data_IF_778924807736
#
_entry.id   IF_778924807736
#
_cell.length_a   1.000
_cell.length_b   1.000
_cell.length_c   1.000
_cell.angle_alpha   90.00
_cell.angle_beta   90.00
_cell.angle_gamma   90.00
#
_symmetry.space_group_name_H-M   'P 1'
#
loop_
_entity.id
_entity.type
_entity.pdbx_description
1 polymer ?
#
# COMPACT_ATOMS: atom_id res chain seq x y z
N UNK A 1 -8.46 -1.14 7.46
CA UNK A 1 -9.05 -1.12 5.98
C UNK A 1 -10.70 -2.03 6.30
N UNK A 2 -10.87 -3.04 6.87
CA UNK A 2 -11.86 -4.11 7.14
C UNK A 2 -13.28 -3.02 7.22
N UNK A 3 -13.09 -1.92 8.56
CA UNK A 3 -14.32 -1.30 8.77
C UNK A 3 -14.97 -0.58 7.75
N UNK A 4 -13.81 0.05 6.63
CA UNK A 4 -14.85 0.58 5.53
C UNK A 4 -14.53 -0.02 4.00
N UNK A 5 -15.00 -1.24 4.56
CA UNK A 5 -14.90 -2.01 2.86
C UNK A 5 -14.06 -2.96 2.54
N UNK A 6 -12.98 -2.56 2.95
CA UNK A 6 -12.15 -3.43 1.96
C UNK A 6 -12.09 -5.08 2.18
N UNK A 7 -11.85 -6.19 1.56
CA UNK A 7 -11.57 -6.72 1.86
C UNK A 7 -10.50 -7.49 1.78
N UNK A 8 -9.75 -7.85 2.77
CA UNK A 8 -8.08 -8.09 2.43
C UNK A 8 -7.88 -9.42 1.81
N UNK A 9 -6.85 -9.61 1.26
CA UNK A 9 -6.76 -10.64 0.25
C UNK A 9 -5.40 -11.19 0.68
N UNK A 10 -4.64 -10.67 0.78
CA UNK A 10 -2.91 -11.41 1.32
C UNK A 10 -2.60 -9.47 2.41
N UNK A 11 -1.88 -10.08 3.18
CA UNK A 11 -0.56 -9.54 4.27
C UNK A 11 0.85 -10.27 3.88
N UNK A 12 1.41 -8.99 4.02
CA UNK A 12 3.04 -9.28 3.94
C UNK A 12 3.85 -10.15 2.58
N UNK A 13 2.92 -9.93 1.90
CA UNK A 13 3.11 -10.81 0.05
C UNK A 13 4.72 -10.05 -0.18
N UNK A 14 5.22 -11.37 -0.17
CA UNK A 14 6.65 -11.07 -1.09
C UNK A 14 6.73 -11.67 -2.37
N UNK A 15 7.42 -10.74 -3.24
CA UNK A 15 7.68 -11.07 -4.73
C UNK A 15 9.45 -10.75 -5.14
N UNK A 16 10.33 -11.54 -4.87
CA UNK A 16 11.76 -11.09 -5.12
C UNK A 16 12.03 -10.24 -4.16
N UNK A 17 12.55 -9.01 -4.73
CA UNK A 17 12.57 -7.67 -3.77
C UNK A 17 11.67 -6.82 -3.41
N UNK A 18 10.40 -7.40 -3.58
CA UNK A 18 9.52 -6.33 -3.38
C UNK A 18 8.61 -7.10 -2.15
N UNK A 19 7.66 -6.34 -1.33
CA UNK A 19 7.27 -6.52 -0.35
C UNK A 19 5.96 -5.64 -0.29
N UNK A 20 4.36 -6.04 -0.18
CA UNK A 20 3.56 -5.77 -0.48
C UNK A 20 2.98 -5.90 1.10
N UNK A 21 2.34 -4.91 1.77
CA UNK A 21 2.09 -4.88 3.39
C UNK A 21 0.72 -5.11 3.34
N UNK A 22 -0.15 -5.12 2.34
CA UNK A 22 -1.86 -5.46 2.23
C UNK A 22 -1.89 -5.59 0.85
N UNK A 23 -2.40 -6.61 0.65
CA UNK A 23 -3.67 -6.70 -0.74
C UNK A 23 -4.85 -6.83 -0.39
N UNK A 24 -5.47 -5.94 -0.92
CA UNK A 24 -7.42 -5.32 -0.65
C UNK A 24 -8.03 -5.57 -1.89
N UNK A 25 -9.51 -5.69 -1.97
CA UNK A 25 -10.07 -5.60 -3.25
C UNK A 25 -11.11 -4.58 -2.66
N UNK A 26 -11.54 -3.64 -2.87
CA UNK A 26 -12.91 -2.71 -3.20
C UNK A 26 -12.95 -1.84 -3.95
N UNK A 27 -14.66 -1.77 -4.33
CA UNK A 27 -15.27 -0.85 -5.38
C UNK A 27 -14.60 -1.04 -7.06
N UNK A 28 -14.42 -2.38 -7.05
CA UNK A 28 -13.97 -2.78 -8.59
C UNK A 28 -12.53 -2.58 -8.57
N UNK A 29 -11.40 -2.18 -7.44
CA UNK A 29 -10.00 -2.01 -7.80
C UNK A 29 -9.45 -2.97 -6.87
N UNK A 30 -8.16 -3.90 -7.31
CA UNK A 30 -7.46 -4.66 -6.58
C UNK A 30 -6.32 -3.73 -5.94
N UNK A 31 -6.12 -3.27 -4.87
CA UNK A 31 -5.00 -2.49 -4.19
C UNK A 31 -4.24 -3.05 -3.74
N UNK A 32 -2.66 -2.59 -3.95
CA UNK A 32 -1.65 -2.66 -3.27
C UNK A 32 -1.16 -1.94 -2.71
N UNK A 33 -0.98 -1.79 -1.14
CA UNK A 33 -0.72 -0.89 0.07
C UNK A 33 0.70 -1.26 0.52
N UNK A 34 1.39 -0.01 0.70
CA UNK A 34 2.34 0.25 1.40
C UNK A 34 1.60 0.62 2.91
N UNK A 35 2.60 -0.05 4.16
CA UNK A 35 2.35 1.01 5.10
C UNK A 35 3.67 1.34 6.14
N UNK A 36 3.72 2.78 6.35
CA UNK A 36 4.53 3.30 6.75
C UNK A 36 4.60 3.76 8.13
N UNK A 37 5.20 3.52 9.33
CA UNK A 37 5.05 4.36 10.88
C UNK A 37 6.15 5.04 10.47
N UNK A 38 6.19 6.17 10.96
CA UNK A 38 6.47 7.50 10.97
C UNK A 38 6.58 8.32 12.80
N UNK A 39 7.79 8.58 13.15
CA UNK A 39 7.33 8.92 14.70
C UNK A 39 7.08 10.92 14.48
N UNK A 40 7.04 11.50 13.75
CA UNK A 40 6.67 12.72 13.44
C UNK A 40 6.57 13.34 11.75
N UNK A 41 5.58 14.51 12.19
CA UNK A 41 5.52 14.88 10.82
C UNK A 41 6.31 15.84 10.16
N UNK A 42 7.78 16.26 11.02
CA UNK A 42 8.79 17.00 10.51
C UNK A 42 9.28 16.29 9.21
N UNK A 43 9.18 15.14 8.88
CA UNK A 43 9.85 14.11 7.65
C UNK A 43 9.14 14.69 6.07
N UNK A 44 8.22 15.47 5.73
CA UNK A 44 7.79 15.63 4.89
C UNK A 44 6.48 14.56 4.66
N UNK A 45 5.77 14.93 3.58
CA UNK A 45 4.65 14.81 2.99
C UNK A 45 4.96 12.94 2.94
N UNK A 46 3.66 12.18 2.70
CA UNK A 46 3.80 10.70 3.29
C UNK A 46 4.27 10.12 1.64
N UNK A 47 3.82 11.03 0.13
CA UNK A 47 3.85 10.45 -0.79
C UNK A 47 5.63 10.69 -1.35
N UNK A 48 6.49 11.50 -0.31
CA UNK A 48 7.69 12.16 -1.15
C UNK A 48 9.03 10.68 -0.55
N UNK A 49 8.22 10.19 0.39
CA UNK A 49 8.99 8.91 0.41
C UNK A 49 9.04 7.34 -0.39
N UNK A 50 8.25 7.97 -1.52
CA UNK A 50 8.20 7.26 -2.62
C UNK A 50 8.68 7.12 -3.90
N UNK A 51 10.02 6.33 -4.28
CA UNK A 51 10.91 7.00 -4.94
C UNK A 51 10.66 6.11 -6.53
N UNK A 52 11.16 6.09 -7.91
CA UNK A 52 11.20 5.09 -8.67
C UNK A 52 11.69 4.05 -8.83
N UNK A 53 12.69 3.67 -8.04
CA UNK A 53 12.84 2.58 -7.72
C UNK A 53 11.91 1.18 -6.93
N UNK A 54 10.92 1.80 -5.72
CA UNK A 54 9.78 1.73 -5.29
C UNK A 54 8.89 1.04 -6.12
N UNK A 55 8.52 2.38 -7.10
CA UNK A 55 7.38 2.39 -7.90
C UNK A 55 7.84 0.74 -8.82
N UNK A 56 8.84 0.90 -9.25
CA UNK A 56 9.84 -0.30 -10.47
C UNK A 56 9.19 -1.95 -9.63
N UNK A 57 10.00 -1.97 -8.55
CA UNK A 57 9.37 -2.96 -7.75
C UNK A 57 8.22 -3.17 -7.82
N UNK A 58 7.20 -2.24 -6.88
CA UNK A 58 5.95 -2.69 -6.72
C UNK A 58 4.99 -3.02 -8.63
N UNK A 59 5.67 -2.40 -9.47
CA UNK A 59 5.14 -3.03 -10.49
C UNK A 59 5.10 -4.33 -10.94
N UNK A 60 6.79 -4.55 -10.43
CA UNK A 60 6.99 -6.14 -10.80
C UNK A 60 6.74 -7.12 -9.77
N UNK A 61 6.25 -6.25 -8.23
CA UNK A 61 5.39 -7.57 -7.66
C UNK A 61 3.70 -7.46 -7.99
N UNK A 62 2.88 -6.62 -8.29
CA UNK A 62 1.88 -6.87 -9.17
C UNK A 62 1.53 -7.53 -10.53
N UNK A 63 2.71 -7.73 -11.47
CA UNK A 63 2.57 -8.01 -12.54
C UNK A 63 2.64 -9.78 -12.12
N UNK A 64 3.39 -10.27 -10.91
CA UNK A 64 3.66 -11.46 -10.10
C UNK A 64 2.63 -12.19 -9.50
N UNK A 65 1.98 -10.99 -8.67
CA UNK A 65 0.38 -11.39 -8.51
C UNK A 65 -0.15 -11.94 -9.46
N UNK A 66 -0.25 -10.77 -10.42
CA UNK A 66 -1.65 -10.98 -11.59
C UNK A 66 -1.34 -12.46 -12.33
N UNK A 67 -0.03 -12.82 -12.05
CA UNK A 67 0.34 -14.24 -12.97
C UNK A 67 -0.27 -15.15 -12.09
N UNK A 68 -0.70 -15.16 -10.79
CA UNK A 68 -0.81 -16.35 -10.34
C UNK A 68 -2.27 -16.00 -9.65
N UNK A 69 -2.64 -14.85 -9.93
CA UNK A 69 -4.22 -14.51 -9.54
C UNK A 69 -4.68 -13.60 -10.65
N UNK A 70 -5.21 -13.96 -12.14
CA UNK A 70 -5.68 -12.96 -12.80
C UNK A 70 -6.88 -12.51 -12.27
N UNK A 71 -7.22 -10.82 -12.60
CA UNK A 71 -8.53 -10.49 -12.13
C UNK A 71 -8.62 -9.40 -13.44
N UNK A 72 -10.30 -8.78 -13.96
CA UNK A 72 -10.51 -7.92 -14.25
C UNK A 72 -10.55 -6.62 -13.17
N UNK A 73 -9.93 -6.71 -12.19
CA UNK A 73 -10.34 -5.57 -11.12
C UNK A 73 -9.21 -4.15 -11.65
N UNK A 74 -9.47 -2.94 -11.69
CA UNK A 74 -8.36 -2.24 -11.41
C UNK A 74 -7.09 -1.93 -10.81
N UNK A 75 -5.91 -1.75 -10.87
CA UNK A 75 -5.17 -1.75 -10.19
C UNK A 75 -4.69 -0.65 -9.48
N UNK A 76 -4.65 -0.23 -8.53
CA UNK A 76 -4.56 0.68 -7.38
C UNK A 76 -3.24 0.27 -6.59
N UNK A 77 -2.62 1.27 -6.57
CA UNK A 77 -1.12 1.87 -5.30
C UNK A 77 -2.09 2.81 -4.11
N UNK A 78 -1.62 2.06 -2.84
CA UNK A 78 -2.04 2.91 -1.77
C UNK A 78 -0.88 3.05 -0.89
N UNK A 79 -0.77 4.36 0.03
CA UNK A 79 -0.31 4.34 0.92
C UNK A 79 -0.37 4.71 1.79
N UNK A 80 -0.51 3.85 3.55
CA UNK A 80 -0.94 3.69 4.73
C UNK A 80 0.36 4.88 5.41
N UNK A 81 0.25 5.95 6.35
CA UNK A 81 1.21 6.50 7.39
C UNK A 81 0.34 6.28 8.30
N UNK A 82 1.06 5.24 9.49
CA UNK A 82 0.69 5.74 10.94
C UNK A 82 1.96 6.65 11.19
N UNK A 83 1.46 7.79 11.82
CA UNK A 83 1.90 8.85 12.19
C UNK A 83 2.24 8.51 14.13
N UNK A 84 3.02 8.45 14.21
CA UNK A 84 3.22 8.02 16.05
C UNK A 84 3.50 9.83 16.96
N UNK A 85 2.30 9.84 17.45
CA UNK A 85 2.86 11.68 18.14
C UNK A 85 3.27 11.30 19.83
N UNK A 86 3.42 11.84 20.47
CA UNK A 86 3.58 12.12 21.70
C UNK A 86 2.49 11.35 22.82
N UNK A 87 1.20 12.17 22.39
CA UNK A 87 0.10 11.27 23.21
C UNK A 87 -0.65 10.53 22.25
N UNK A 88 -0.69 11.05 21.08
CA UNK A 88 -1.56 10.36 20.30
C UNK A 88 -1.13 9.64 18.87
N UNK A 89 -1.98 8.97 18.02
CA UNK A 89 -1.45 8.48 16.86
C UNK A 89 -2.35 8.55 15.45
N UNK A 90 -1.95 9.16 14.78
CA UNK A 90 -2.73 9.61 13.37
C UNK A 90 -2.75 8.45 12.38
N UNK A 91 -3.15 8.06 11.88
CA UNK A 91 -3.65 7.35 10.59
C UNK A 91 -4.14 8.06 9.24
N UNK A 92 -3.34 8.40 8.25
CA UNK A 92 -3.53 8.73 7.24
C UNK A 92 -3.71 7.93 6.30
N UNK A 93 -4.44 7.73 5.51
CA UNK A 93 -4.26 6.54 3.87
C UNK A 93 -4.66 7.62 2.69
N UNK A 94 -3.87 7.04 1.86
CA UNK A 94 -3.40 8.21 0.71
C UNK A 94 -3.75 7.10 -0.40
N UNK A 95 -5.03 7.28 -1.07
CA UNK A 95 -5.39 6.41 -2.20
C UNK A 95 -4.85 6.38 -3.30
N UNK A 96 -4.27 5.88 -4.39
CA UNK A 96 -3.97 6.14 -5.79
C UNK A 96 -2.62 6.79 -5.92
N UNK A 97 -1.42 6.21 -4.56
CA UNK A 97 -0.40 7.52 -4.27
C UNK A 97 0.49 7.33 -5.19
N UNK A 98 0.68 6.50 -5.77
CA UNK A 98 1.46 6.50 -7.38
C UNK A 98 0.82 5.43 -8.73
#
# INVERSE_FOLDING_TARGET
LQKDGYNILQTNWKFQKAEVDIIAQKDGFLIFTEVKTRGSKKYGKPSDAIDNKKISLYKDAVEGYLEQNPTELEIRFDVINIIIGKDETEIEHIPNAF
#
